data_IF_112595372200
#
_entry.id   IF_112595372200
#
_cell.length_a   1.000
_cell.length_b   1.000
_cell.length_c   1.000
_cell.angle_alpha   90.00
_cell.angle_beta   90.00
_cell.angle_gamma   90.00
#
_symmetry.space_group_name_H-M   'P 1'
#
loop_
_entity.id
_entity.type
_entity.pdbx_description
1 polymer ?
#
# COMPACT_ATOMS: atom_id res chain seq x y z
N UNK A 1 32.43 27.73 12.04
CA UNK A 1 32.26 27.26 11.01
C UNK A 1 31.24 26.83 11.27
N UNK A 2 30.93 26.78 11.12
CA UNK A 2 30.58 26.49 10.97
C UNK A 2 29.76 25.65 10.42
N UNK A 3 29.14 26.06 10.84
CA UNK A 3 28.58 25.21 10.12
C UNK A 3 27.99 24.78 10.09
N UNK A 4 27.84 24.38 9.60
CA UNK A 4 27.10 23.83 9.49
C UNK A 4 26.37 23.35 9.25
N UNK A 5 26.38 23.40 9.11
CA UNK A 5 25.76 22.70 9.08
C UNK A 5 24.80 22.47 9.11
N UNK A 6 24.53 22.42 8.91
CA UNK A 6 23.47 22.46 8.57
C UNK A 6 22.86 21.75 8.35
N UNK A 7 23.46 21.95 8.20
CA UNK A 7 22.82 21.23 7.37
C UNK A 7 22.10 20.28 6.70
N UNK A 8 22.76 20.11 6.73
CA UNK A 8 21.91 19.34 6.12
C UNK A 8 21.21 18.26 6.39
N UNK A 9 21.00 18.57 7.11
CA UNK A 9 20.28 17.89 7.02
C UNK A 9 19.44 17.76 6.86
N UNK A 10 19.31 17.68 6.73
CA UNK A 10 18.22 17.78 6.54
C UNK A 10 17.72 17.27 5.79
N UNK A 11 17.95 17.69 5.07
CA UNK A 11 17.00 16.86 4.48
C UNK A 11 16.43 15.98 4.57
N UNK A 12 16.61 16.35 5.03
CA UNK A 12 16.32 15.18 4.56
C UNK A 12 15.35 14.88 4.98
N UNK A 13 15.13 14.75 5.37
CA UNK A 13 14.22 14.16 5.45
C UNK A 13 13.40 13.95 5.08
N UNK A 14 13.77 14.65 4.79
CA UNK A 14 12.59 14.07 3.77
C UNK A 14 12.54 13.21 3.42
N UNK A 15 12.62 13.14 3.90
CA UNK A 15 12.56 12.07 3.31
C UNK A 15 11.74 11.71 2.65
N UNK A 16 11.55 11.56 3.24
CA UNK A 16 10.41 11.09 1.72
C UNK A 16 9.59 10.11 2.02
N UNK A 17 8.96 10.44 1.74
CA UNK A 17 7.83 9.34 1.87
C UNK A 17 7.76 7.82 1.65
N UNK A 18 7.58 6.57 1.89
CA UNK A 18 8.04 5.17 1.73
C UNK A 18 6.74 5.16 0.58
N UNK A 19 7.29 4.35 -0.33
CA UNK A 19 7.20 3.83 -1.50
C UNK A 19 6.84 2.11 -1.77
N UNK A 20 5.95 1.50 -2.46
CA UNK A 20 6.08 0.68 -2.56
C UNK A 20 7.00 0.45 -3.53
N UNK A 21 7.51 -1.24 -3.12
CA UNK A 21 8.85 -1.48 -3.43
C UNK A 21 8.58 -2.72 -5.02
N UNK A 22 9.11 -2.71 -5.85
CA UNK A 22 9.49 -3.11 -6.94
C UNK A 22 8.74 -4.51 -7.10
N UNK A 23 9.59 -5.13 -5.30
CA UNK A 23 9.11 -6.28 -5.17
C UNK A 23 7.47 -6.49 -5.27
N UNK A 24 6.51 -5.33 -4.68
CA UNK A 24 5.35 -5.11 -4.69
C UNK A 24 4.76 -5.36 -2.87
N UNK A 25 5.95 -4.96 -2.28
CA UNK A 25 5.71 -5.05 -0.50
C UNK A 25 5.59 -3.02 -0.53
N UNK A 26 4.80 -3.33 1.19
CA UNK A 26 4.98 -1.71 1.07
C UNK A 26 5.73 -2.27 3.04
N UNK A 27 6.35 -1.39 3.19
CA UNK A 27 7.01 -1.70 4.93
C UNK A 27 6.85 -2.98 5.09
N UNK A 28 7.53 -3.76 4.49
CA UNK A 28 7.39 -5.53 4.59
C UNK A 28 6.36 -6.45 4.10
N UNK A 29 5.00 -5.86 3.89
CA UNK A 29 3.74 -6.54 3.95
C UNK A 29 4.23 -6.43 1.98
N UNK A 30 3.69 -8.07 1.69
CA UNK A 30 3.14 -8.17 0.32
C UNK A 30 1.58 -7.72 0.23
N UNK A 31 1.76 -6.88 -1.10
CA UNK A 31 0.64 -5.98 -1.14
C UNK A 31 -0.16 -6.97 -2.30
N UNK A 32 -0.63 -8.44 -2.04
CA UNK A 32 -1.27 -9.31 -2.75
C UNK A 32 -1.46 -10.48 -1.30
N UNK A 33 -2.57 -11.27 -2.15
CA UNK A 33 -3.03 -12.52 -1.06
C UNK A 33 -4.29 -12.22 -0.53
N UNK A 34 -4.60 -12.87 0.70
CA UNK A 34 -5.95 -12.61 1.67
C UNK A 34 -5.93 -11.61 2.49
N UNK A 35 -6.81 -10.96 1.99
CA UNK A 35 -7.01 -9.45 2.70
C UNK A 35 -8.60 -9.55 3.63
N UNK A 36 -8.25 -9.16 4.72
CA UNK A 36 -9.24 -9.00 5.45
C UNK A 36 -9.42 -7.19 5.31
N UNK A 37 -10.82 -6.99 5.54
CA UNK A 37 -11.38 -5.17 6.09
C UNK A 37 -11.57 -5.32 7.02
N UNK A 38 -10.70 -4.56 7.49
CA UNK A 38 -10.80 -4.21 9.03
C UNK A 38 -10.89 -2.19 9.75
N UNK A 39 -11.69 -2.32 10.48
CA UNK A 39 -11.55 -1.19 11.08
C UNK A 39 -10.94 -0.53 12.24
N UNK A 40 -10.36 -2.03 13.04
CA UNK A 40 -9.13 -1.38 14.12
C UNK A 40 -8.15 -1.83 14.05
N UNK A 41 -7.08 -1.26 14.02
CA UNK A 41 -5.56 -2.18 14.18
C UNK A 41 -5.38 -2.78 12.50
N UNK A 42 -5.49 -1.65 11.64
CA UNK A 42 -4.75 -2.48 10.81
C UNK A 42 -3.17 -2.85 10.25
N UNK A 43 -2.92 -3.48 9.49
CA UNK A 43 -1.40 -3.31 8.38
C UNK A 43 -1.23 -2.20 7.69
N UNK A 44 -2.07 -1.87 7.25
CA UNK A 44 -2.32 -0.82 5.50
C UNK A 44 -3.68 0.30 5.82
N UNK A 45 -3.34 1.16 5.34
CA UNK A 45 -4.25 2.30 5.33
C UNK A 45 -4.65 2.21 3.70
N UNK A 46 -6.37 2.65 3.01
CA UNK A 46 -5.69 2.44 1.73
C UNK A 46 -7.12 3.58 1.72
N UNK A 47 -6.45 4.12 0.55
CA UNK A 47 -7.51 5.54 0.17
C UNK A 47 -8.13 4.72 -1.42
N UNK A 48 -8.88 4.46 -1.71
CA UNK A 48 -9.67 4.01 -3.24
C UNK A 48 -10.19 5.09 -3.92
N UNK A 49 -8.71 5.26 -4.89
CA UNK A 49 -9.36 6.74 -6.08
C UNK A 49 -9.56 5.67 -7.83
N UNK A 50 -9.88 6.62 -8.65
CA UNK A 50 -10.38 6.55 -9.49
C UNK A 50 -9.01 6.81 -10.64
N UNK A 51 -8.26 7.64 -10.43
CA UNK A 51 -6.70 7.96 -11.22
C UNK A 51 -5.66 8.13 -10.32
N UNK A 52 -4.61 7.87 -10.56
CA UNK A 52 -2.96 8.11 -10.36
C UNK A 52 -3.25 6.93 -8.87
N UNK A 53 -3.33 5.96 -9.18
CA UNK A 53 -3.22 5.21 -7.62
C UNK A 53 -1.60 4.88 -7.98
N UNK A 54 -1.56 4.38 -6.59
CA UNK A 54 -0.29 3.83 -6.07
C UNK A 54 -0.28 2.40 -6.58
N UNK A 55 -1.20 1.45 -5.93
CA UNK A 55 -1.49 0.13 -6.54
C UNK A 55 -2.64 0.13 -7.83
N UNK A 56 -3.16 -0.51 -8.32
CA UNK A 56 -4.13 -1.30 -9.02
C UNK A 56 -4.53 -2.59 -8.35
N UNK A 57 -5.44 -2.80 -8.01
CA UNK A 57 -5.83 -3.98 -7.23
C UNK A 57 -7.31 -4.58 -7.90
N UNK A 58 -6.55 -6.22 -8.17
CA UNK A 58 -8.15 -6.85 -9.20
C UNK A 58 -8.40 -7.80 -7.85
N UNK A 59 -9.94 -7.69 -7.52
CA UNK A 59 -9.97 -8.73 -6.56
C UNK A 59 -10.31 -10.10 -7.10
N UNK A 60 -9.68 -11.58 -6.88
CA UNK A 60 -9.82 -12.65 -7.22
C UNK A 60 -10.57 -13.40 -6.27
N UNK A 61 -11.30 -14.66 -6.84
CA UNK A 61 -11.78 -15.67 -5.85
C UNK A 61 -10.41 -16.42 -5.77
N UNK A 62 -9.50 -16.92 -6.19
CA UNK A 62 -8.95 -17.54 -6.18
C UNK A 62 -7.32 -17.44 -6.73
N UNK A 63 -6.32 -17.83 -5.68
CA UNK A 63 -5.21 -17.88 -6.32
C UNK A 63 -4.49 -16.19 -6.29
N UNK A 64 -4.47 -15.46 -5.01
CA UNK A 64 -4.81 -14.10 -5.00
C UNK A 64 -2.78 -14.13 -5.04
N UNK A 65 -1.83 -14.46 -5.84
CA UNK A 65 -0.52 -14.80 -6.18
C UNK A 65 0.34 -13.87 -6.64
N UNK A 66 -0.32 -12.93 -7.22
CA UNK A 66 0.90 -11.95 -7.79
C UNK A 66 0.22 -10.47 -7.25
N UNK A 67 1.11 -9.87 -7.68
CA UNK A 67 1.06 -8.21 -6.99
C UNK A 67 -0.13 -7.31 -7.63
N UNK A 68 -1.19 -7.14 -6.31
CA UNK A 68 -2.34 -6.51 -6.41
C UNK A 68 -3.71 -7.80 -6.41
N UNK A 69 -2.78 -9.02 -6.70
CA UNK A 69 -4.36 -9.68 -6.83
C UNK A 69 -5.23 -10.09 -5.21
N UNK A 70 -6.05 -9.42 -5.00
CA UNK A 70 -6.79 -9.24 -3.78
C UNK A 70 -7.74 -9.93 -3.19
N UNK A 71 -7.35 -11.68 -2.53
CA UNK A 71 -8.85 -12.08 -2.14
C UNK A 71 -9.06 -11.61 -0.87
N UNK A 72 -10.77 -11.37 -0.84
CA UNK A 72 -11.43 -11.10 0.48
C UNK A 72 -11.95 -12.13 1.38
N UNK A 73 -11.26 -11.71 2.58
CA UNK A 73 -11.60 -13.45 3.68
C UNK A 73 -11.86 -12.63 4.87
N UNK A 74 -12.50 -13.40 5.48
CA UNK A 74 -13.53 -13.14 6.66
C UNK A 74 -12.31 -13.62 8.13
N UNK A 75 -11.67 -14.35 8.31
CA UNK A 75 -10.89 -15.23 8.64
C UNK A 75 -8.88 -15.37 7.85
N UNK A 76 -8.40 -15.55 9.09
CA UNK A 76 -7.48 -16.12 8.45
C UNK A 76 -5.98 -15.12 7.14
N UNK A 77 -6.23 -13.82 7.44
CA UNK A 77 -6.04 -13.33 6.51
C UNK A 77 -4.64 -13.03 6.27
N UNK A 78 -3.85 -12.77 4.91
CA UNK A 78 -2.34 -12.59 4.79
C UNK A 78 -1.85 -10.84 5.30
N UNK A 79 -2.98 -10.03 5.04
CA UNK A 79 -2.90 -8.61 5.61
C UNK A 79 -4.11 -8.05 6.06
N UNK A 80 -3.92 -6.97 6.85
CA UNK A 80 -5.31 -6.69 7.46
C UNK A 80 -5.53 -5.26 6.68
N UNK A 81 -6.85 -4.46 6.08
CA UNK A 81 -6.68 -3.37 5.53
C UNK A 81 -7.64 -2.05 5.84
N UNK A 82 -7.30 -1.23 6.03
CA UNK A 82 -8.47 -0.16 6.61
C UNK A 82 -9.36 0.49 5.26
N UNK A 83 -9.65 0.90 5.11
CA UNK A 83 -10.51 1.78 4.06
C UNK A 83 -10.50 3.36 4.71
N UNK A 84 -9.72 4.10 4.55
CA UNK A 84 -10.03 5.56 4.95
C UNK A 84 -9.42 6.79 4.08
N UNK A 85 -10.59 8.14 4.33
CA UNK A 85 -10.19 9.30 3.55
C UNK A 85 -9.45 10.11 3.32
N UNK A 86 -8.95 9.96 4.76
CA UNK A 86 -7.71 10.71 4.51
C UNK A 86 -6.36 10.35 5.28
N UNK A 87 -5.20 10.46 5.06
CA UNK A 87 -3.62 9.86 5.43
C UNK A 87 -3.69 8.63 5.12
N UNK A 88 -4.04 8.13 4.11
CA UNK A 88 -3.48 6.49 3.48
C UNK A 88 -2.13 6.19 3.42
N UNK A 89 -2.10 4.83 3.71
CA UNK A 89 -0.35 4.43 3.94
C UNK A 89 -0.62 4.22 1.63
N UNK A 90 -1.38 4.11 1.13
CA UNK A 90 -1.33 3.68 -0.15
C UNK A 90 -2.97 4.28 -1.09
N UNK A 91 -2.52 4.77 -2.00
CA UNK A 91 -3.97 5.02 -2.84
C UNK A 91 -4.09 3.39 -3.70
N UNK A 92 -5.59 3.00 -3.80
CA UNK A 92 -5.52 2.02 -4.83
C UNK A 92 -6.56 2.25 -5.82
N UNK A 93 -6.62 2.03 -6.66
CA UNK A 93 -7.30 1.86 -8.18
C UNK A 93 -8.08 -0.20 -7.78
N UNK A 94 -9.60 -0.34 -8.03
CA UNK A 94 -9.53 -1.23 -8.37
C UNK A 94 -10.04 -1.58 -9.85
N UNK A 95 -8.88 -2.59 -10.43
CA UNK A 95 -9.22 -3.29 -11.80
C UNK A 95 -9.74 -4.53 -12.06
N UNK A 96 -10.22 -4.66 -13.35
CA UNK A 96 -10.61 -6.15 -14.01
C UNK A 96 -9.62 -6.97 -14.48
N UNK A 97 -8.40 -5.87 -14.81
CA UNK A 97 -7.26 -6.73 -15.35
C UNK A 97 -6.18 -5.81 -15.04
N UNK A 98 -5.44 -6.58 -15.61
CA UNK A 98 -4.04 -6.03 -15.42
C UNK A 98 -3.74 -5.42 -13.70
N UNK A 99 -3.47 -6.06 -12.41
CA UNK A 99 -3.81 -5.05 -11.67
C UNK A 99 -2.00 -5.18 -11.40
N UNK A 100 -1.04 -4.75 -10.29
CA UNK A 100 0.24 -4.46 -10.10
C UNK A 100 -0.17 -2.90 -9.72
N UNK A 101 1.48 -2.69 -10.07
CA UNK A 101 2.55 -1.73 -9.82
C UNK A 101 1.46 -0.80 -11.39
N UNK A 102 1.40 0.44 -11.36
CA UNK A 102 0.92 1.43 -12.48
C UNK A 102 2.58 1.69 -13.11
#
# INVERSE_FOLDING_TARGET
MNTLYLFPFILFFILSDPQIKKDCTFKGHNLYGKIQIVNDFPDLKIKIVENFPDLKVELVKDFPDGCGKWQIVENFPDLKVKIVNDFPDIKVQFVENFPGLP
#
